data_IF_081262621284
#
_entry.id   IF_081262621284
#
_cell.length_a   1.000
_cell.length_b   1.000
_cell.length_c   1.000
_cell.angle_alpha   90.00
_cell.angle_beta   90.00
_cell.angle_gamma   90.00
#
_symmetry.space_group_name_H-M   'P 1'
#
loop_
_entity.id
_entity.type
_entity.pdbx_description
1 polymer ?
#
# COMPACT_ATOMS: atom_id res chain seq x y z
N UNK A 1 13.02 7.16 -8.67
CA UNK A 1 11.71 6.14 -8.60
C UNK A 1 12.15 5.50 -10.29
N UNK A 2 12.83 4.05 -9.79
CA UNK A 2 12.89 3.20 -10.56
C UNK A 2 11.43 2.31 -10.90
N UNK A 3 9.89 2.72 -12.14
CA UNK A 3 9.26 1.79 -11.90
C UNK A 3 9.75 0.77 -13.00
N UNK A 4 9.57 -0.42 -12.61
CA UNK A 4 9.96 -1.70 -13.37
C UNK A 4 8.71 -2.86 -13.02
N UNK A 5 8.11 -2.56 -14.11
CA UNK A 5 7.18 -3.08 -14.67
C UNK A 5 6.46 -2.93 -16.08
N UNK A 6 7.00 -3.81 -17.43
CA UNK A 6 6.08 -3.56 -18.54
C UNK A 6 5.16 -4.32 -18.22
N UNK A 7 3.78 -3.84 -18.08
CA UNK A 7 2.64 -5.24 -18.01
C UNK A 7 2.18 -5.25 -19.44
N UNK A 8 2.19 -6.68 -19.86
CA UNK A 8 1.87 -7.00 -21.15
C UNK A 8 0.04 -7.20 -20.94
N UNK A 9 -0.77 -6.28 -21.15
CA UNK A 9 -1.76 -6.20 -21.20
C UNK A 9 -2.75 -7.54 -21.94
N UNK A 10 -1.89 -8.37 -22.14
CA UNK A 10 -2.80 -9.27 -22.23
C UNK A 10 -2.57 -11.11 -21.93
N UNK A 11 -1.55 -11.37 -20.86
CA UNK A 11 -1.71 -12.51 -20.07
C UNK A 11 -1.15 -12.37 -18.52
N UNK A 12 -1.41 -13.15 -17.82
CA UNK A 12 -1.52 -12.72 -16.44
C UNK A 12 -0.08 -14.04 -16.35
N UNK A 13 1.00 -13.56 -16.76
CA UNK A 13 2.18 -14.32 -16.65
C UNK A 13 3.03 -13.52 -15.94
N UNK A 14 3.76 -14.41 -14.78
CA UNK A 14 4.49 -14.21 -13.77
C UNK A 14 6.11 -13.61 -14.83
N UNK A 15 6.95 -12.90 -14.14
CA UNK A 15 8.34 -13.14 -14.62
C UNK A 15 9.04 -13.88 -13.86
N UNK A 16 9.81 -14.32 -14.44
CA UNK A 16 10.77 -15.61 -13.54
C UNK A 16 11.09 -15.15 -12.42
N UNK A 17 11.78 -15.57 -11.18
CA UNK A 17 12.40 -15.39 -10.22
C UNK A 17 13.72 -14.88 -10.80
N UNK A 18 14.50 -15.40 -10.92
CA UNK A 18 16.03 -15.03 -11.84
C UNK A 18 16.16 -13.99 -12.57
N UNK A 19 15.05 -13.57 -13.65
CA UNK A 19 15.09 -12.48 -13.82
C UNK A 19 14.71 -11.57 -13.56
N UNK A 20 13.98 -11.22 -12.59
CA UNK A 20 13.29 -10.08 -11.76
C UNK A 20 14.73 -10.15 -10.73
N UNK A 21 15.62 -10.99 -9.96
CA UNK A 21 16.26 -10.77 -9.45
C UNK A 21 17.17 -9.98 -10.04
N UNK A 22 17.93 -10.46 -11.64
CA UNK A 22 19.37 -9.63 -12.20
C UNK A 22 18.15 -8.21 -12.66
N UNK A 23 17.43 -8.60 -13.03
CA UNK A 23 16.65 -6.98 -12.89
C UNK A 23 16.63 -5.97 -11.49
N UNK A 24 16.42 -6.38 -10.47
CA UNK A 24 17.04 -5.80 -9.16
C UNK A 24 18.59 -5.42 -9.21
N UNK A 25 19.43 -6.35 -9.70
CA UNK A 25 20.77 -6.34 -9.24
C UNK A 25 21.25 -5.15 -10.49
N UNK A 26 20.64 -5.07 -11.88
CA UNK A 26 20.97 -4.00 -12.20
C UNK A 26 20.41 -2.92 -12.22
N UNK A 27 19.21 -2.52 -11.48
CA UNK A 27 19.06 -1.65 -11.17
C UNK A 27 19.38 -1.20 -9.78
N UNK A 28 20.31 -1.48 -8.78
CA UNK A 28 20.60 -1.29 -7.93
C UNK A 28 22.18 -0.98 -8.35
N UNK A 29 22.91 -1.33 -9.30
CA UNK A 29 24.26 -1.52 -10.22
C UNK A 29 23.85 0.15 -10.96
N UNK A 30 22.79 0.54 -11.03
CA UNK A 30 22.57 2.17 -11.88
C UNK A 30 22.64 3.01 -10.99
N UNK A 31 22.65 2.98 -9.72
CA UNK A 31 22.55 3.75 -8.58
C UNK A 31 21.32 3.91 -7.88
N UNK A 32 20.30 3.11 -8.48
CA UNK A 32 18.86 2.90 -7.59
C UNK A 32 19.24 2.11 -5.89
N UNK A 33 18.36 3.36 -5.37
CA UNK A 33 18.82 2.93 -3.24
C UNK A 33 17.47 1.98 -3.61
N UNK A 34 16.06 2.48 -3.97
CA UNK A 34 14.87 1.83 -3.66
C UNK A 34 14.06 1.13 -4.70
N UNK A 35 13.53 -0.04 -4.28
CA UNK A 35 13.05 -0.49 -5.46
C UNK A 35 11.57 -0.94 -5.05
N UNK A 36 10.46 -1.00 -5.83
CA UNK A 36 9.27 -1.00 -5.29
C UNK A 36 8.61 -2.11 -6.75
N UNK A 37 8.25 -3.21 -5.73
CA UNK A 37 7.44 -4.46 -6.62
C UNK A 37 6.02 -3.99 -6.74
N UNK A 38 5.22 -4.12 -7.81
CA UNK A 38 4.27 -3.56 -8.23
C UNK A 38 3.77 -4.83 -9.33
N UNK A 39 2.33 -5.35 -9.29
CA UNK A 39 1.92 -5.66 -10.62
C UNK A 39 0.49 -5.45 -10.34
N UNK A 40 -0.11 -6.17 -11.16
CA UNK A 40 -2.02 -6.86 -11.33
C UNK A 40 -2.37 -7.06 -10.30
N UNK A 41 -1.45 -8.26 -9.97
CA UNK A 41 -1.99 -9.10 -9.01
C UNK A 41 -0.39 -9.93 -8.41
N UNK A 42 -0.04 -9.25 -7.37
CA UNK A 42 1.04 -9.07 -7.07
C UNK A 42 1.00 -10.49 -6.50
N UNK A 43 0.26 -10.82 -5.08
CA UNK A 43 0.02 -11.84 -4.19
C UNK A 43 -0.15 -13.20 -5.09
N UNK A 44 -0.69 -13.09 -6.47
CA UNK A 44 -0.44 -14.41 -7.27
C UNK A 44 0.64 -14.59 -7.76
N UNK A 45 1.53 -13.79 -7.79
CA UNK A 45 2.89 -14.36 -8.01
C UNK A 45 3.53 -15.72 -8.18
N UNK A 46 4.06 -16.15 -8.81
CA UNK A 46 4.41 -17.25 -9.32
C UNK A 46 3.29 -18.56 -9.66
N UNK A 47 2.15 -18.74 -9.45
CA UNK A 47 1.23 -19.66 -9.91
C UNK A 47 1.16 -20.51 -10.74
N UNK A 48 1.88 -19.53 -12.18
CA UNK A 48 1.90 -20.32 -12.93
C UNK A 48 3.63 -20.51 -14.14
N UNK A 49 4.32 -20.20 -12.63
CA UNK A 49 5.91 -20.55 -12.76
C UNK A 49 6.10 -22.15 -12.31
N UNK A 50 7.15 -22.61 -12.91
CA UNK A 50 7.77 -23.95 -12.18
C UNK A 50 8.28 -23.83 -10.92
N UNK A 51 7.58 -24.76 -10.00
CA UNK A 51 8.02 -24.79 -8.31
C UNK A 51 6.88 -24.20 -7.72
N UNK A 52 5.92 -23.12 -8.65
CA UNK A 52 4.95 -22.56 -7.67
C UNK A 52 5.31 -21.40 -6.74
N UNK A 53 6.56 -20.49 -7.18
CA UNK A 53 7.29 -19.75 -5.90
C UNK A 53 6.01 -18.59 -4.93
N UNK A 54 6.42 -18.34 -4.61
CA UNK A 54 5.23 -17.35 -3.55
C UNK A 54 5.93 -15.99 -3.91
N UNK A 55 5.75 -15.16 -3.34
CA UNK A 55 5.66 -13.18 -3.39
C UNK A 55 6.84 -13.44 -2.01
N UNK A 56 6.72 -14.17 -0.98
CA UNK A 56 7.96 -13.81 -0.01
C UNK A 56 9.15 -14.61 -0.56
N UNK A 57 8.63 -15.32 -1.45
CA UNK A 57 10.28 -16.52 -1.91
C UNK A 57 10.76 -15.26 -3.04
N UNK A 58 9.86 -14.74 -3.84
CA UNK A 58 10.64 -13.61 -4.34
C UNK A 58 11.27 -12.54 -3.93
N UNK A 59 10.61 -12.08 -2.78
CA UNK A 59 11.19 -10.84 -1.90
C UNK A 59 12.30 -11.25 -1.57
N UNK A 60 12.61 -12.78 -0.63
CA UNK A 60 14.09 -13.10 -0.49
C UNK A 60 14.89 -13.24 -1.11
N UNK A 61 14.42 -13.87 -2.54
CA UNK A 61 15.66 -13.60 -3.52
C UNK A 61 15.95 -12.54 -3.85
N UNK A 62 15.24 -11.52 -4.15
CA UNK A 62 15.83 -10.08 -4.67
C UNK A 62 16.77 -9.13 -3.53
N UNK A 63 16.50 -9.91 -2.43
CA UNK A 63 16.88 -9.36 -0.78
C UNK A 63 18.56 -10.02 -1.06
N UNK A 64 18.88 -11.40 -1.10
CA UNK A 64 19.46 -12.14 -0.88
C UNK A 64 20.52 -11.60 -2.27
N UNK A 65 20.09 -11.82 -3.59
CA UNK A 65 20.21 -11.09 -5.11
C UNK A 65 20.63 -9.71 -5.17
N UNK A 66 20.73 -8.77 -4.50
CA UNK A 66 20.57 -7.62 -4.64
C UNK A 66 21.02 -7.17 -3.16
N UNK A 67 22.08 -7.30 -2.45
CA UNK A 67 22.81 -6.75 -1.59
C UNK A 67 23.04 -5.42 -1.36
N UNK A 68 23.21 -4.71 -2.21
CA UNK A 68 23.11 -3.57 -2.37
C UNK A 68 22.30 -2.16 -2.36
N UNK A 69 20.97 -3.20 -2.61
CA UNK A 69 19.55 -2.74 -2.41
C UNK A 69 19.43 -2.17 -1.24
N UNK A 70 18.92 -1.19 -0.70
CA UNK A 70 19.09 -0.48 0.69
C UNK A 70 17.15 -0.43 1.54
N UNK A 71 16.55 -0.30 -0.08
CA UNK A 71 15.26 0.03 0.20
C UNK A 71 14.02 -0.89 -0.53
N UNK A 72 13.42 -2.51 -0.30
CA UNK A 72 12.07 -2.15 -1.14
C UNK A 72 10.83 -2.27 -0.42
N UNK A 73 9.89 -1.92 -1.34
CA UNK A 73 8.51 -1.76 -1.25
C UNK A 73 7.87 -3.14 -1.74
N UNK A 74 6.34 -3.11 -1.60
CA UNK A 74 5.52 -3.58 -2.30
C UNK A 74 4.58 -3.09 -2.49
N UNK A 75 3.72 -2.65 -3.79
CA UNK A 75 2.12 -2.44 -4.38
C UNK A 75 1.15 -3.49 -3.01
N UNK A 76 -0.36 -3.03 -3.69
CA UNK A 76 -1.13 -3.29 -3.00
C UNK A 76 -1.30 -4.83 -2.98
N UNK A 77 -1.62 -5.14 -1.82
CA UNK A 77 -1.76 -7.13 -1.23
C UNK A 77 -3.21 -6.96 -1.23
N UNK A 78 -3.76 -8.54 -1.02
CA UNK A 78 -4.62 -8.93 -0.39
C UNK A 78 -4.42 -9.41 1.21
N UNK A 79 -4.86 -9.22 2.07
CA UNK A 79 -5.19 -9.61 3.36
C UNK A 79 -5.39 -11.01 3.51
N UNK A 80 -5.59 -11.74 2.95
CA UNK A 80 -6.11 -13.27 2.54
C UNK A 80 -4.52 -13.60 2.20
N UNK A 81 -3.80 -13.35 1.94
CA UNK A 81 -2.62 -13.78 0.83
C UNK A 81 -1.50 -12.85 1.57
N UNK A 82 -1.03 -12.54 2.87
CA UNK A 82 -0.13 -12.35 4.00
C UNK A 82 0.03 -13.85 4.65
N UNK A 83 0.79 -14.32 4.24
CA UNK A 83 0.84 -15.73 4.87
C UNK A 83 2.31 -15.05 5.92
N UNK A 84 2.74 -16.33 6.42
CA UNK A 84 3.56 -16.24 7.96
C UNK A 84 5.04 -15.84 7.60
N UNK A 85 5.23 -15.96 6.15
CA UNK A 85 6.69 -15.65 5.37
C UNK A 85 6.58 -14.30 5.05
N UNK A 86 5.08 -14.12 4.27
CA UNK A 86 5.52 -12.65 4.04
C UNK A 86 5.55 -11.39 5.03
N UNK A 87 4.33 -11.96 6.07
CA UNK A 87 4.34 -11.25 7.15
C UNK A 87 5.84 -11.09 7.77
N UNK A 88 6.60 -11.90 8.06
CA UNK A 88 7.90 -12.02 8.70
C UNK A 88 8.93 -10.84 8.20
N UNK A 89 8.74 -11.04 6.53
CA UNK A 89 9.31 -10.09 5.85
C UNK A 89 9.17 -8.72 6.02
N UNK A 90 7.60 -8.47 5.91
CA UNK A 90 7.02 -7.09 6.29
C UNK A 90 7.36 -6.68 7.57
N UNK A 91 7.61 -7.33 8.79
CA UNK A 91 7.71 -7.34 10.11
C UNK A 91 9.42 -6.64 10.75
N UNK A 92 10.36 -8.03 10.34
CA UNK A 92 11.29 -8.10 10.33
C UNK A 92 12.85 -7.97 9.58
N UNK A 93 12.61 -7.54 8.46
CA UNK A 93 13.45 -7.47 7.41
C UNK A 93 13.57 -5.69 7.28
N UNK A 94 14.76 -5.18 7.72
CA UNK A 94 15.15 -3.97 7.64
C UNK A 94 14.90 -3.25 6.76
N UNK A 95 15.41 -3.96 5.47
CA UNK A 95 15.18 -3.04 4.00
C UNK A 95 13.80 -3.28 3.31
N UNK A 96 12.75 -4.37 4.25
CA UNK A 96 11.49 -3.62 3.40
C UNK A 96 10.88 -2.51 4.54
N UNK A 97 10.24 -1.64 3.57
CA UNK A 97 9.98 -0.17 3.87
C UNK A 97 8.58 -0.56 4.99
N UNK A 98 8.60 0.16 6.50
CA UNK A 98 7.76 -0.09 6.91
C UNK A 98 6.29 0.81 6.36
N UNK A 99 5.56 0.09 5.54
CA UNK A 99 4.63 0.86 4.70
C UNK A 99 3.73 -0.51 3.97
N UNK A 100 2.56 -0.92 3.52
CA UNK A 100 1.54 -1.90 3.32
C UNK A 100 0.90 -0.94 2.57
N UNK A 101 0.22 -1.31 1.29
CA UNK A 101 -0.89 -0.96 1.48
C UNK A 101 -2.14 -2.30 0.97
N UNK A 102 -3.30 -2.15 1.38
CA UNK A 102 -4.31 -3.40 1.46
C UNK A 102 -5.62 -3.18 1.26
N UNK A 103 -5.84 -4.27 -0.01
CA UNK A 103 -6.85 -4.24 -0.78
C UNK A 103 -8.21 -4.65 0.18
N UNK A 104 -8.72 -3.61 0.65
CA UNK A 104 -9.52 -4.03 2.04
C UNK A 104 -11.29 -4.14 1.48
N UNK A 105 -11.41 -2.67 0.58
CA UNK A 105 -12.71 -2.21 -0.54
C UNK A 105 -13.40 -2.16 -0.25
N UNK A 106 -13.97 -2.80 1.25
CA UNK A 106 -15.23 -1.97 2.09
C UNK A 106 -15.09 -2.56 3.56
N UNK A 107 -15.49 -2.28 4.77
CA UNK A 107 -15.32 -2.83 5.97
C UNK A 107 -17.07 -3.60 6.39
N UNK A 108 -17.60 -3.98 5.17
CA UNK A 108 -19.01 -4.41 5.31
C UNK A 108 -18.78 -6.24 5.03
N UNK A 109 -19.22 -7.08 5.69
CA UNK A 109 -18.82 -8.46 5.16
C UNK A 109 -19.48 -8.50 4.15
N UNK A 110 -21.15 -8.00 3.85
CA UNK A 110 -21.95 -8.89 3.06
C UNK A 110 -21.69 -8.01 1.34
N UNK A 111 -21.05 -6.98 1.88
CA UNK A 111 -20.43 -5.96 0.34
C UNK A 111 -19.46 -6.73 -0.31
N UNK A 112 -18.21 -6.95 0.71
CA UNK A 112 -16.96 -7.82 0.52
C UNK A 112 -17.46 -9.06 0.07
N UNK A 113 -18.72 -9.80 0.40
CA UNK A 113 -19.03 -11.14 -0.21
C UNK A 113 -19.71 -10.79 -1.50
N UNK A 114 -20.25 -9.70 -2.01
CA UNK A 114 -20.94 -9.32 -3.08
C UNK A 114 -19.81 -8.78 -4.12
N UNK A 115 -18.43 -8.53 -4.04
CA UNK A 115 -17.06 -7.71 -4.44
C UNK A 115 -16.46 -9.05 -4.79
N UNK A 116 -16.60 -10.35 -4.14
CA UNK A 116 -15.47 -11.53 -4.22
C UNK A 116 -14.49 -11.81 -3.39
N UNK A 117 -14.32 -10.60 -2.08
CA UNK A 117 -13.50 -10.84 -1.52
C UNK A 117 -13.60 -12.24 -0.86
N UNK A 118 -11.96 -12.36 -0.40
CA UNK A 118 -11.74 -13.38 0.57
C UNK A 118 -11.40 -13.25 1.64
N UNK A 119 -11.30 -11.96 2.28
CA UNK A 119 -11.59 -11.61 3.61
C UNK A 119 -12.78 -11.30 3.64
N UNK A 120 -12.63 -11.52 5.28
CA UNK A 120 -13.74 -10.59 6.12
C UNK A 120 -13.28 -9.46 6.74
N UNK A 121 -14.08 -8.62 7.76
CA UNK A 121 -14.11 -7.22 7.79
C UNK A 121 -12.88 -7.90 9.45
N UNK A 122 -13.07 -9.03 10.05
CA UNK A 122 -12.72 -9.58 10.99
C UNK A 122 -11.14 -9.53 10.86
N UNK A 123 -11.07 -10.27 9.76
CA UNK A 123 -9.45 -10.59 9.38
C UNK A 123 -8.88 -9.69 8.75
N UNK A 124 -9.15 -8.39 8.51
CA UNK A 124 -8.74 -6.93 8.13
C UNK A 124 -8.06 -6.22 9.13
N UNK A 125 -8.97 -6.10 10.32
CA UNK A 125 -8.86 -5.77 11.56
C UNK A 125 -7.60 -6.58 12.17
N UNK A 126 -7.68 -8.06 12.42
CA UNK A 126 -6.84 -8.72 13.05
C UNK A 126 -5.39 -8.60 12.52
N UNK A 127 -5.25 -8.60 11.22
CA UNK A 127 -3.91 -7.78 10.36
C UNK A 127 -3.55 -6.83 10.19
N UNK A 128 -4.39 -6.09 10.57
CA UNK A 128 -3.71 -4.45 11.08
C UNK A 128 -3.45 -4.84 12.06
N UNK A 129 -4.04 -4.75 13.06
CA UNK A 129 -3.45 -5.30 14.82
C UNK A 129 -2.01 -5.97 14.67
N UNK A 130 -1.94 -7.18 14.12
CA UNK A 130 -0.99 -8.31 13.80
C UNK A 130 0.44 -7.45 13.57
N UNK A 131 -0.09 -6.21 12.42
CA UNK A 131 1.05 -5.82 11.46
C UNK A 131 1.71 -4.64 12.67
N UNK A 132 0.68 -3.83 13.16
CA UNK A 132 1.17 -2.77 14.07
C UNK A 132 1.59 -3.11 15.37
N UNK A 133 1.49 -4.36 15.75
CA UNK A 133 2.14 -4.74 17.22
C UNK A 133 3.42 -5.41 16.83
N UNK A 134 3.53 -5.89 15.60
CA UNK A 134 4.81 -6.46 15.34
C UNK A 134 5.82 -5.51 14.43
N UNK A 135 5.36 -4.33 14.51
CA UNK A 135 6.34 -3.15 13.40
C UNK A 135 5.31 -1.94 13.71
N UNK A 136 5.18 -1.45 15.01
CA UNK A 136 4.37 -0.03 15.63
C UNK A 136 4.72 1.20 14.51
N UNK A 137 5.78 1.44 14.26
CA UNK A 137 6.64 2.28 12.83
C UNK A 137 6.09 2.03 11.53
N UNK A 138 5.16 1.17 11.26
CA UNK A 138 4.21 0.77 9.67
C UNK A 138 3.50 1.70 9.60
N UNK A 139 3.49 2.24 8.50
CA UNK A 139 2.14 2.56 7.77
C UNK A 139 1.17 1.74 7.37
N UNK A 140 -0.13 1.64 7.12
CA UNK A 140 -1.18 1.14 6.77
C UNK A 140 -1.92 1.94 5.58
N UNK A 141 -1.85 1.08 4.26
CA UNK A 141 -2.34 2.52 2.93
C UNK A 141 -3.82 0.99 2.69
N UNK A 142 -5.02 1.71 2.35
CA UNK A 142 -5.64 1.17 1.81
C UNK A 142 -6.51 1.52 1.04
N UNK A 143 -7.01 0.98 -0.26
CA UNK A 143 -8.43 1.20 -1.14
C UNK A 143 -9.52 1.14 -0.53
N UNK A 144 -11.01 2.12 -0.47
CA UNK A 144 -11.91 1.63 0.41
C UNK A 144 -13.00 2.53 -1.55
N UNK A 145 -14.29 1.37 -1.39
CA UNK A 145 -14.95 1.80 -2.28
C UNK A 145 -16.27 2.48 -1.57
N UNK A 146 -16.61 3.68 -1.69
CA UNK A 146 -17.94 3.96 -1.65
C UNK A 146 -19.03 4.21 -1.93
N UNK A 147 -20.37 3.66 -1.48
CA UNK A 147 -21.38 3.42 -2.41
C UNK A 147 -21.80 2.26 -3.39
N UNK A 148 -20.88 1.00 -2.81
CA UNK A 148 -20.91 0.02 -3.74
C UNK A 148 -22.58 -0.68 -3.67
N UNK A 149 -23.40 -1.15 -4.84
CA UNK A 149 -24.69 -1.49 -5.33
C UNK A 149 -25.29 -1.96 -3.99
N UNK A 150 -26.13 -2.09 -3.38
CA UNK A 150 -26.60 -2.35 -2.26
C UNK A 150 -26.09 -2.20 -0.87
N UNK A 151 -25.07 -1.14 -0.83
CA UNK A 151 -24.63 -0.64 0.65
C UNK A 151 -25.86 0.31 1.16
N UNK A 152 -25.87 0.07 1.85
CA UNK A 152 -26.85 0.85 3.01
C UNK A 152 -26.45 1.91 4.33
N UNK A 153 -27.04 2.43 4.73
CA UNK A 153 -25.99 3.40 5.26
C UNK A 153 -25.28 2.51 6.81
N UNK A 154 -25.70 1.42 7.12
CA UNK A 154 -24.90 1.05 8.38
C UNK A 154 -23.60 -0.12 7.45
N UNK A 155 -23.99 -0.27 6.45
CA UNK A 155 -22.30 -0.89 5.88
C UNK A 155 -21.51 0.00 5.85
N UNK A 156 -22.05 1.13 4.88
CA UNK A 156 -21.13 2.57 4.63
C UNK A 156 -20.90 3.29 6.24
N UNK A 157 -20.97 3.00 7.30
CA UNK A 157 -20.96 3.06 8.59
C UNK A 157 -19.15 2.63 9.12
N UNK A 158 -19.88 0.99 8.76
CA UNK A 158 -19.08 0.11 9.18
C UNK A 158 -17.57 -0.08 8.42
N UNK A 159 -17.72 0.76 6.86
CA UNK A 159 -16.63 1.10 6.08
C UNK A 159 -15.60 2.08 6.56
N UNK A 160 -16.51 3.00 6.58
CA UNK A 160 -16.12 4.42 7.47
C UNK A 160 -15.36 4.10 8.97
N UNK A 161 -15.94 3.26 9.66
CA UNK A 161 -15.11 2.96 10.97
C UNK A 161 -13.69 1.95 10.89
N UNK A 162 -13.59 1.34 9.59
CA UNK A 162 -12.57 0.45 9.19
C UNK A 162 -11.43 1.38 9.51
N UNK A 163 -11.75 3.10 8.65
CA UNK A 163 -10.30 3.97 8.70
C UNK A 163 -9.65 3.66 10.12
N UNK A 164 -10.16 3.80 11.59
CA UNK A 164 -9.91 4.00 12.51
C UNK A 164 -9.32 2.03 13.25
N UNK A 165 -10.23 1.40 12.74
CA UNK A 165 -10.09 -0.06 13.30
C UNK A 165 -8.82 -0.88 12.22
N UNK A 166 -8.76 -0.26 11.35
CA UNK A 166 -7.72 -0.98 10.65
C UNK A 166 -5.85 0.12 10.64
N UNK A 167 -6.24 1.06 11.71
CA UNK A 167 -5.10 2.07 11.74
C UNK A 167 -4.49 2.86 10.19
N UNK A 168 -5.56 2.74 9.70
CA UNK A 168 -5.08 3.46 7.64
C UNK A 168 -4.84 4.84 7.98
N UNK A 169 -3.99 5.10 7.02
CA UNK A 169 -3.07 6.60 7.42
C UNK A 169 -3.31 6.93 6.06
N UNK A 170 -3.38 5.70 5.17
CA UNK A 170 -2.93 6.57 3.41
C UNK A 170 -4.29 5.64 2.99
N UNK A 171 -5.61 6.42 2.73
CA UNK A 171 -7.08 5.90 2.43
C UNK A 171 -6.96 6.53 0.51
N UNK A 172 -6.92 5.87 -0.45
CA UNK A 172 -7.78 5.66 -1.71
C UNK A 172 -9.20 5.64 -1.28
N UNK A 173 -10.00 6.50 -1.81
CA UNK A 173 -11.36 6.55 -1.30
C UNK A 173 -11.98 6.89 -3.40
N UNK A 174 -12.67 5.68 -3.20
CA UNK A 174 -13.22 5.36 -4.90
C UNK A 174 -14.67 5.64 -4.78
N UNK A 175 -15.65 6.75 -5.32
CA UNK A 175 -17.03 6.43 -5.58
C UNK A 175 -17.21 5.13 -6.42
N UNK A 176 -17.69 4.69 -6.02
CA UNK A 176 -18.23 3.43 -6.68
C UNK A 176 -18.65 4.03 -8.31
N UNK A 177 -18.69 3.19 -9.49
CA UNK A 177 -18.48 3.40 -10.84
C UNK A 177 -19.15 2.31 -11.25
N UNK A 178 -20.55 2.18 -12.13
CA UNK A 178 -20.89 1.04 -13.03
C UNK A 178 -20.00 0.69 -14.06
N UNK A 179 -19.39 -0.43 -14.24
CA UNK A 179 -18.62 -1.39 -15.47
C UNK A 179 -19.70 -1.83 -16.17
N UNK A 180 -20.35 -1.65 -17.51
CA UNK A 180 -20.94 -2.63 -17.91
C UNK A 180 -20.34 -3.79 -18.47
N UNK A 181 -21.22 -4.78 -18.12
CA UNK A 181 -20.79 -6.11 -18.36
C UNK A 181 -20.43 -6.75 -17.08
N UNK A 182 -20.06 -5.96 -16.21
CA UNK A 182 -19.96 -6.63 -14.92
C UNK A 182 -20.98 -7.25 -13.86
N UNK A 183 -21.25 -8.16 -13.13
CA UNK A 183 -22.38 -8.43 -11.98
C UNK A 183 -22.70 -7.09 -11.27
N UNK A 184 -22.17 -6.54 -10.74
CA UNK A 184 -22.29 -4.94 -10.09
C UNK A 184 -23.26 -4.19 -10.51
N UNK A 185 -22.87 -3.71 -11.53
CA UNK A 185 -24.02 -3.16 -12.85
C UNK A 185 -25.26 -3.21 -12.72
N UNK A 186 -25.35 -4.81 -12.43
CA UNK A 186 -26.72 -5.55 -12.48
C UNK A 186 -27.48 -5.82 -11.24
N UNK A 187 -26.90 -5.01 -10.01
CA UNK A 187 -27.29 -5.14 -8.71
C UNK A 187 -27.97 -3.60 -8.63
N UNK A 188 -28.90 -3.33 -7.92
CA UNK A 188 -29.54 -2.42 -7.41
C UNK A 188 -28.74 -1.33 -7.08
N UNK A 189 -28.57 -0.07 -7.59
CA UNK A 189 -27.53 1.14 -7.03
C UNK A 189 -27.72 1.67 -6.47
N UNK A 190 -26.60 1.98 -5.86
CA UNK A 190 -26.91 3.44 -4.92
C UNK A 190 -26.69 4.83 -5.70
N UNK A 191 -27.74 5.69 -4.95
CA UNK A 191 -27.80 7.37 -5.80
C UNK A 191 -26.66 7.84 -6.07
N UNK A 192 -26.52 8.50 -7.09
CA UNK A 192 -25.34 9.36 -7.31
C UNK A 192 -25.00 10.26 -6.65
N UNK A 193 -26.09 10.93 -5.63
CA UNK A 193 -25.52 11.82 -4.56
C UNK A 193 -25.14 11.49 -3.24
N UNK A 194 -25.57 10.20 -3.12
CA UNK A 194 -25.35 9.25 -1.73
C UNK A 194 -24.04 8.70 -2.24
N UNK A 195 -23.89 8.31 -3.71
CA UNK A 195 -22.16 7.67 -3.33
C UNK A 195 -21.14 8.99 -3.33
N UNK A 196 -21.42 10.31 -3.81
CA UNK A 196 -20.60 11.62 -3.63
C UNK A 196 -20.65 11.70 -1.86
N UNK A 197 -21.55 11.80 -1.18
CA UNK A 197 -21.73 12.14 -0.04
C UNK A 197 -21.13 11.28 1.09
N UNK A 198 -20.99 9.82 0.75
CA UNK A 198 -20.17 8.87 1.63
C UNK A 198 -18.85 8.88 1.05
N UNK A 199 -18.31 9.14 -0.03
CA UNK A 199 -17.04 9.49 -0.45
C UNK A 199 -16.67 10.82 0.31
N UNK A 200 -16.97 11.66 0.21
CA UNK A 200 -16.98 12.63 0.98
C UNK A 200 -16.74 12.49 2.82
N UNK A 201 -17.22 11.70 3.61
CA UNK A 201 -17.74 11.41 4.48
C UNK A 201 -16.50 10.54 4.91
N UNK A 202 -16.05 9.67 4.12
CA UNK A 202 -14.72 8.89 4.06
C UNK A 202 -13.56 9.62 4.16
N UNK A 203 -13.58 10.43 3.18
CA UNK A 203 -12.41 11.65 3.00
C UNK A 203 -11.86 12.35 3.70
N UNK A 204 -13.27 12.63 4.57
CA UNK A 204 -13.33 13.76 5.87
C UNK A 204 -12.36 12.49 6.95
N UNK A 205 -12.74 11.27 7.27
CA UNK A 205 -12.59 10.88 8.22
C UNK A 205 -10.87 10.34 8.17
N UNK A 206 -10.66 9.62 6.97
CA UNK A 206 -9.48 9.68 6.48
C UNK A 206 -8.27 10.40 6.79
N UNK A 207 -8.63 11.57 5.83
CA UNK A 207 -7.77 13.23 6.32
C UNK A 207 -7.74 12.99 7.88
N UNK A 208 -8.33 13.35 8.71
CA UNK A 208 -8.31 13.20 10.16
C UNK A 208 -7.14 12.16 10.60
N UNK A 209 -7.59 11.15 9.96
CA UNK A 209 -6.57 10.05 10.82
C UNK A 209 -5.13 10.19 10.51
N UNK A 210 -5.16 10.90 9.29
CA UNK A 210 -3.51 10.73 8.27
C UNK A 210 -2.66 12.17 9.00
N UNK A 211 -3.51 13.32 9.38
CA UNK A 211 -3.32 14.45 9.89
C UNK A 211 -2.91 13.87 11.20
N UNK A 212 -3.65 13.68 12.15
CA UNK A 212 -3.14 13.10 13.60
C UNK A 212 -1.62 12.13 13.43
N UNK A 213 -1.74 10.87 12.25
CA UNK A 213 -0.66 10.29 12.50
C UNK A 213 0.48 11.55 11.86
N UNK A 214 0.42 11.92 10.45
CA UNK A 214 1.62 13.05 10.46
C UNK A 214 2.20 14.05 11.51
N UNK A 215 1.03 14.68 12.92
CA UNK A 215 1.54 15.08 13.53
C UNK A 215 2.12 14.21 15.22
N UNK A 216 1.69 13.12 14.78
CA UNK A 216 2.33 11.88 15.98
C UNK A 216 4.35 11.57 15.70
N UNK A 217 5.08 12.32 13.90
CA UNK A 217 5.77 11.79 13.75
C UNK A 217 6.62 13.16 13.85
N UNK A 218 6.20 14.18 14.22
CA UNK A 218 6.86 15.11 14.61
C UNK A 218 7.80 15.00 15.62
N UNK A 219 9.42 15.70 15.46
CA UNK A 219 10.50 15.01 16.51
C UNK A 219 10.80 14.06 16.00
N UNK A 220 10.44 12.55 15.33
CA UNK A 220 10.79 11.58 15.20
C UNK A 220 11.92 12.00 13.98
N UNK A 221 13.42 10.67 14.13
CA UNK A 221 13.94 11.00 13.26
C UNK A 221 14.05 9.67 12.14
N UNK A 222 13.83 9.96 11.23
CA UNK A 222 13.30 9.48 9.67
C UNK A 222 14.54 9.40 8.56
N UNK A 223 14.68 8.32 7.77
CA UNK A 223 15.34 8.32 6.32
C UNK A 223 14.45 8.48 5.62
N UNK A 224 14.88 9.54 4.78
CA UNK A 224 14.09 10.50 3.42
C UNK A 224 14.82 9.90 2.34
N UNK A 225 14.28 9.12 0.87
CA UNK A 225 14.91 9.18 0.15
C UNK A 225 14.72 10.26 -0.60
N UNK A 226 15.38 11.13 -1.20
CA UNK A 226 15.46 12.56 -1.99
C UNK A 226 14.68 12.07 -3.27
N UNK A 227 13.91 12.94 -3.53
CA UNK A 227 13.01 12.67 -5.05
C UNK A 227 13.58 13.53 -6.19
N UNK A 228 13.29 13.42 -7.48
CA UNK A 228 13.73 14.14 -8.98
C UNK A 228 13.86 15.72 -8.58
N UNK A 229 13.22 16.45 -7.92
CA UNK A 229 12.86 17.72 -7.47
C UNK A 229 14.17 18.24 -6.58
N UNK A 230 14.86 17.50 -5.70
CA UNK A 230 15.75 17.08 -4.67
C UNK A 230 15.55 18.45 -3.73
N UNK A 231 14.05 18.50 -3.31
CA UNK A 231 13.68 19.11 -2.07
C UNK A 231 12.28 18.53 -1.51
N UNK A 232 11.67 17.50 -2.21
CA UNK A 232 11.15 16.27 -1.36
C UNK A 232 11.30 14.74 -1.73
N UNK A 233 10.53 14.02 -0.77
CA UNK A 233 10.76 12.51 -1.08
C UNK A 233 9.59 11.98 -0.05
N UNK A 234 10.50 10.44 -0.03
CA UNK A 234 9.31 9.66 1.02
C UNK A 234 9.90 8.54 2.01
N UNK A 235 9.78 9.26 3.40
CA UNK A 235 10.23 8.83 4.34
C UNK A 235 9.86 6.72 4.28
N UNK A 236 10.47 6.25 5.26
CA UNK A 236 10.66 4.62 5.43
C UNK A 236 9.06 4.45 5.78
N UNK A 237 8.14 4.53 5.86
CA UNK A 237 6.55 4.91 6.71
C UNK A 237 5.66 5.05 5.05
N UNK A 238 6.40 5.90 4.17
CA UNK A 238 5.78 6.37 2.77
C UNK A 238 5.01 7.93 2.98
N UNK A 239 5.47 8.12 4.38
CA UNK A 239 4.93 9.67 4.51
C UNK A 239 5.75 10.69 3.81
N UNK A 240 5.27 11.91 3.18
CA UNK A 240 5.75 12.37 2.68
C UNK A 240 6.47 13.67 2.75
N UNK A 241 7.90 14.17 2.71
CA UNK A 241 8.10 14.85 3.60
C UNK A 241 9.17 16.03 2.75
N UNK A 242 9.19 17.50 2.80
CA UNK A 242 10.01 18.23 2.06
C UNK A 242 10.85 18.56 2.85
N UNK A 243 12.71 18.52 2.46
CA UNK A 243 13.86 19.19 2.97
C UNK A 243 13.60 20.86 3.44
N UNK A 244 13.60 20.97 4.39
CA UNK A 244 13.76 22.39 4.92
C UNK A 244 14.56 23.68 4.46
N UNK A 245 15.96 23.05 4.36
CA UNK A 245 16.51 23.88 3.42
C UNK A 245 17.11 23.41 2.57
N UNK A 246 18.59 23.27 1.72
CA UNK A 246 19.13 22.63 0.61
C UNK A 246 18.89 21.51 -0.18
N UNK A 247 18.82 21.40 -1.53
CA UNK A 247 18.29 20.52 -1.75
C UNK A 247 19.51 19.27 -2.35
N UNK A 248 18.91 18.47 -2.02
CA UNK A 248 19.77 17.38 -2.44
C UNK A 248 20.06 16.16 -3.18
N UNK A 249 20.84 15.76 -3.69
CA UNK A 249 21.52 14.84 -4.58
C UNK A 249 19.68 13.74 -5.14
N UNK A 250 18.95 13.58 -5.97
CA UNK A 250 17.81 12.79 -6.52
C UNK A 250 18.54 11.31 -6.00
N UNK A 251 18.01 10.07 -5.32
CA UNK A 251 18.17 9.08 -5.20
C UNK A 251 18.76 9.21 -3.99
N UNK A 252 19.54 9.94 -3.72
CA UNK A 252 20.05 9.94 -2.02
C UNK A 252 19.17 9.63 -0.76
N UNK A 253 19.93 9.08 -0.10
CA UNK A 253 19.20 8.04 1.51
C UNK A 253 19.53 8.52 2.71
N UNK A 254 18.49 10.56 3.35
CA UNK A 254 19.11 10.90 3.84
C UNK A 254 18.35 10.68 5.06
N UNK A 255 18.88 10.35 6.63
CA UNK A 255 18.48 10.62 8.07
C UNK A 255 18.10 12.39 8.37
N UNK A 256 17.19 12.28 8.52
CA UNK A 256 16.65 13.42 9.11
C UNK A 256 15.45 13.48 10.17
N UNK A 257 15.28 15.05 10.60
CA UNK A 257 14.27 14.75 11.68
C UNK A 257 13.48 15.69 11.27
N UNK A 258 12.32 15.26 11.66
CA UNK A 258 10.84 15.41 11.33
C UNK A 258 10.47 17.07 12.44
N UNK A 259 10.50 18.32 11.42
CA UNK A 259 10.29 19.39 12.06
C UNK A 259 9.15 19.55 12.59
N UNK A 260 8.13 19.67 11.75
CA UNK A 260 6.55 19.70 11.32
C UNK A 260 5.51 19.28 10.62
N UNK A 261 4.78 20.19 10.29
CA UNK A 261 3.65 19.81 8.92
C UNK A 261 3.17 20.93 7.88
N UNK A 262 3.54 20.01 6.68
CA UNK A 262 3.87 20.93 5.68
C UNK A 262 2.65 20.02 4.78
N UNK A 263 1.17 21.02 4.66
CA UNK A 263 0.02 20.63 4.20
C UNK A 263 -0.13 19.16 4.73
N UNK A 264 -0.30 17.94 3.59
CA UNK A 264 -0.79 16.62 3.63
C UNK A 264 0.81 15.95 3.76
N UNK A 265 1.66 16.41 4.11
CA UNK A 265 3.22 16.03 4.58
C UNK A 265 4.07 16.46 5.22
N UNK A 266 5.02 16.33 5.50
CA UNK A 266 5.89 16.60 6.75
C UNK A 266 7.43 17.70 6.16
N UNK A 267 7.68 18.11 7.23
CA UNK A 267 9.24 19.47 7.05
C UNK A 267 9.90 19.10 8.07
#
# INVERSE_FOLDING_TARGET
>A
MGLLMRSFRRSKVAVPLAQVVENARALTASGFGELVLTGVDTTSYGADLPGAPRLSDLITAILDGAPMLRRLRIGSIDVAEIDDALFALLTQEDRMMGHVHLSLQAGDDLILKRMKRRHSRADAVAMADRLMTARPDMAIGADLIAGFPTEDDAAAARTRALIGDCHIRFAHIFPYSARSGTPAARMPQVSTPVIKARAAALRAVAGAAQQKWLQSLVGSHQSLLVERDGISGHVGNFARTRLDDDAAPAGEILPITILGLDGDGLI
#
